data_IF_246118840750
#
_entry.id   IF_246118840750
#
_cell.length_a   1.000
_cell.length_b   1.000
_cell.length_c   1.000
_cell.angle_alpha   90.00
_cell.angle_beta   90.00
_cell.angle_gamma   90.00
#
_symmetry.space_group_name_H-M   'P 1'
#
loop_
_entity.id
_entity.type
_entity.pdbx_description
1 polymer ?
#
# COMPACT_ATOMS: atom_id res chain seq x y z
N UNK A 1 68.14 11.24 58.68
CA UNK A 1 68.67 12.89 57.68
C UNK A 1 67.87 13.76 59.02
N UNK A 2 67.05 13.79 59.08
CA UNK A 2 66.41 14.82 60.68
C UNK A 2 67.92 15.08 61.91
N UNK A 3 68.33 13.80 62.27
CA UNK A 3 69.31 13.41 63.77
C UNK A 3 70.51 13.95 63.21
N UNK A 4 70.80 14.39 61.74
CA UNK A 4 72.07 14.81 61.22
C UNK A 4 72.11 16.16 60.94
N UNK A 5 70.76 16.74 61.05
CA UNK A 5 70.75 18.14 60.67
C UNK A 5 70.81 18.67 61.51
N UNK A 6 69.79 17.70 62.46
CA UNK A 6 69.95 18.59 63.69
C UNK A 6 70.96 18.72 64.81
N UNK A 7 71.78 17.56 64.77
CA UNK A 7 73.08 18.07 65.72
C UNK A 7 74.12 18.81 65.23
N UNK A 8 74.19 18.84 63.65
CA UNK A 8 75.06 20.16 62.73
C UNK A 8 74.71 21.43 63.01
N UNK A 9 72.94 21.86 63.19
CA UNK A 9 72.72 22.85 63.84
C UNK A 9 72.66 23.32 65.12
N UNK A 10 72.96 22.12 66.22
CA UNK A 10 73.04 22.36 67.39
C UNK A 10 74.63 22.26 67.81
N UNK A 11 75.85 22.05 66.93
CA UNK A 11 76.96 22.57 67.24
C UNK A 11 76.97 23.44 66.83
N UNK A 12 76.71 24.19 65.63
CA UNK A 12 76.74 25.73 64.88
C UNK A 12 76.36 26.72 65.97
N UNK A 13 75.24 26.41 66.94
CA UNK A 13 74.31 27.03 67.88
C UNK A 13 75.23 26.73 68.95
N UNK A 14 75.59 26.11 69.42
CA UNK A 14 76.33 26.08 70.83
C UNK A 14 77.93 26.88 70.13
N UNK A 15 78.77 26.89 69.20
CA UNK A 15 79.55 27.31 68.60
C UNK A 15 79.09 29.29 68.96
N UNK A 16 78.30 29.28 67.98
CA UNK A 16 77.47 30.66 67.93
C UNK A 16 77.79 31.58 69.59
N UNK A 17 76.99 30.30 70.85
CA UNK A 17 76.28 30.39 72.03
C UNK A 17 77.86 31.06 72.48
N UNK A 18 78.99 29.96 72.24
CA UNK A 18 80.46 30.78 73.06
C UNK A 18 80.86 31.75 72.40
N UNK A 19 80.66 32.43 71.33
CA UNK A 19 81.01 33.08 71.44
C UNK A 19 80.22 34.26 71.73
N UNK A 20 79.38 34.46 71.82
CA UNK A 20 78.35 35.55 72.04
C UNK A 20 78.46 35.68 73.14
N UNK A 21 78.78 34.54 74.39
CA UNK A 21 79.00 35.23 75.61
C UNK A 21 80.54 34.82 75.73
N UNK A 22 81.31 35.36 75.11
CA UNK A 22 82.70 35.28 75.00
C UNK A 22 82.68 36.66 76.23
N UNK A 23 84.03 36.73 77.06
CA UNK A 23 84.21 38.01 77.89
C UNK A 23 84.82 38.76 76.73
N UNK A 24 84.16 40.18 77.22
CA UNK A 24 84.91 40.95 76.10
C UNK A 24 85.87 41.74 77.03
N UNK A 25 87.30 42.08 76.22
CA UNK A 25 88.31 42.69 76.18
C UNK A 25 88.32 44.46 76.22
N UNK A 26 88.72 44.76 77.87
CA UNK A 26 88.79 46.48 77.84
C UNK A 26 89.80 46.97 77.07
N UNK A 27 89.02 48.03 76.50
CA UNK A 27 89.56 48.83 75.51
C UNK A 27 89.89 47.94 73.94
N UNK A 28 88.98 47.07 73.58
CA UNK A 28 89.02 46.10 72.43
C UNK A 28 88.38 45.68 71.90
N UNK A 29 88.02 45.40 70.24
CA UNK A 29 86.79 44.84 70.28
C UNK A 29 86.95 43.07 70.04
N UNK A 30 87.82 42.58 70.62
CA UNK A 30 88.23 41.45 71.11
C UNK A 30 87.21 40.66 72.00
N UNK A 31 86.85 39.32 71.75
CA UNK A 31 86.53 38.80 73.24
C UNK A 31 87.63 37.28 73.50
N UNK A 32 87.48 37.20 74.68
CA UNK A 32 87.83 35.71 75.07
C UNK A 32 87.43 34.91 75.00
N UNK A 33 87.59 33.42 74.55
CA UNK A 33 86.92 32.42 74.40
C UNK A 33 87.49 31.50 74.77
N UNK A 34 86.80 30.42 75.38
CA UNK A 34 87.84 29.33 75.90
C UNK A 34 87.90 28.57 75.17
N UNK A 35 89.18 28.64 74.21
CA UNK A 35 90.26 28.06 73.33
C UNK A 35 89.61 26.49 73.19
N UNK A 36 89.70 25.79 73.59
CA UNK A 36 89.89 24.40 74.27
C UNK A 36 88.66 23.75 73.76
N UNK A 37 87.52 24.74 74.27
CA UNK A 37 85.90 24.25 74.08
C UNK A 37 85.89 24.82 72.71
N UNK A 38 86.58 25.67 71.82
CA UNK A 38 86.05 25.83 70.84
C UNK A 38 86.47 25.40 69.46
N UNK A 39 87.85 24.91 69.99
CA UNK A 39 88.47 24.12 68.88
C UNK A 39 87.67 22.61 69.01
N UNK A 40 87.44 21.91 69.95
CA UNK A 40 86.58 20.41 70.51
C UNK A 40 85.53 20.76 69.33
N UNK A 41 84.71 22.45 69.24
CA UNK A 41 83.08 22.16 68.32
C UNK A 41 83.78 22.51 67.22
N UNK A 42 84.79 22.92 67.03
CA UNK A 42 85.13 23.23 65.50
C UNK A 42 85.61 22.01 64.73
N UNK A 43 86.48 20.94 65.60
CA UNK A 43 87.02 19.81 65.38
C UNK A 43 85.59 18.31 65.10
N UNK A 44 84.61 18.89 66.04
CA UNK A 44 83.35 17.76 65.88
C UNK A 44 82.69 18.30 64.75
N UNK A 45 82.47 19.62 64.07
CA UNK A 45 82.33 19.94 63.16
C UNK A 45 83.01 19.70 61.93
N UNK A 46 84.17 19.49 61.73
CA UNK A 46 85.50 19.23 60.74
C UNK A 46 85.59 17.55 60.29
N UNK A 47 84.76 16.98 61.54
CA UNK A 47 85.07 15.36 61.15
C UNK A 47 84.22 14.91 61.23
N UNK A 48 82.55 15.54 61.50
CA UNK A 48 81.19 14.78 60.87
C UNK A 48 80.66 15.45 59.63
N UNK A 49 80.96 16.84 59.68
CA UNK A 49 79.79 17.76 58.76
C UNK A 49 80.58 17.04 57.24
N UNK A 50 81.96 16.68 57.10
CA UNK A 50 81.92 16.06 55.02
C UNK A 50 81.17 15.17 55.22
N UNK A 51 81.37 13.74 55.72
CA UNK A 51 80.99 12.85 55.79
C UNK A 51 78.79 13.15 55.18
N UNK A 52 78.26 13.79 55.87
CA UNK A 52 76.68 14.49 55.75
C UNK A 52 76.94 14.98 54.17
N UNK A 53 77.46 15.89 54.10
CA UNK A 53 77.87 16.50 53.01
C UNK A 53 77.58 15.70 52.10
N UNK A 54 78.62 14.76 51.95
CA UNK A 54 78.82 13.68 50.99
C UNK A 54 77.55 12.63 50.91
N UNK A 55 77.00 12.37 52.05
CA UNK A 55 75.38 11.70 51.94
C UNK A 55 74.41 12.39 51.44
N UNK A 56 74.42 13.38 51.52
CA UNK A 56 73.33 13.97 51.13
C UNK A 56 73.21 14.49 50.12
N UNK A 57 74.51 14.64 49.17
CA UNK A 57 74.91 14.63 47.91
C UNK A 57 74.63 13.17 46.84
N UNK A 58 74.98 12.74 47.67
CA UNK A 58 74.58 10.94 47.05
C UNK A 58 73.06 10.83 47.01
N UNK A 59 72.54 11.01 47.84
CA UNK A 59 71.10 11.06 48.07
C UNK A 59 70.19 11.95 47.05
N UNK A 60 70.76 13.21 46.77
CA UNK A 60 70.34 13.77 45.40
C UNK A 60 70.62 13.27 44.19
N UNK A 61 71.28 13.24 43.94
CA UNK A 61 72.11 12.66 42.81
C UNK A 61 71.27 11.29 42.43
N UNK A 62 71.04 10.49 43.54
CA UNK A 62 70.37 9.25 43.15
C UNK A 62 68.90 9.57 43.06
N UNK A 63 68.41 10.26 43.53
CA UNK A 63 67.16 10.83 43.53
C UNK A 63 67.26 11.78 41.78
N UNK A 64 67.91 12.12 41.59
CA UNK A 64 67.98 12.88 40.16
C UNK A 64 68.08 12.15 39.03
N UNK A 65 68.67 10.51 39.20
CA UNK A 65 68.57 9.36 38.90
C UNK A 65 67.35 8.65 38.48
N UNK A 66 66.69 8.23 39.86
CA UNK A 66 65.55 7.74 39.43
C UNK A 66 64.69 8.60 39.11
N UNK A 67 64.64 9.68 38.77
CA UNK A 67 63.50 11.04 38.46
C UNK A 67 63.37 10.61 36.90
N UNK A 68 65.22 10.66 36.54
CA UNK A 68 65.49 10.34 34.98
C UNK A 68 64.50 9.43 34.68
N UNK A 69 64.67 7.73 34.98
CA UNK A 69 64.63 6.77 34.70
C UNK A 69 63.10 6.74 34.91
N UNK A 70 62.27 7.60 36.43
CA UNK A 70 60.66 7.34 35.79
C UNK A 70 60.12 7.90 34.86
N UNK A 71 60.77 9.47 34.24
CA UNK A 71 60.34 10.30 33.49
C UNK A 71 60.71 9.39 32.34
N UNK A 72 61.87 8.66 31.28
CA UNK A 72 62.04 8.25 30.21
C UNK A 72 61.04 6.58 30.59
N UNK A 73 60.77 6.01 31.17
CA UNK A 73 59.74 5.08 31.41
C UNK A 73 58.25 5.09 30.95
N UNK A 74 58.12 6.68 31.92
CA UNK A 74 56.86 7.30 31.41
C UNK A 74 56.41 7.99 30.23
N UNK A 75 57.38 8.04 29.59
CA UNK A 75 57.67 9.26 28.04
C UNK A 75 57.64 7.71 27.03
N UNK A 76 57.79 6.24 27.41
CA UNK A 76 58.26 5.00 26.46
C UNK A 76 56.81 4.18 26.79
N UNK A 77 56.21 4.41 28.27
CA UNK A 77 54.67 4.12 28.16
C UNK A 77 54.17 4.22 27.36
N UNK A 78 53.73 5.65 27.54
CA UNK A 78 52.85 6.62 27.15
C UNK A 78 53.18 6.76 25.40
N UNK A 79 54.22 6.38 24.76
CA UNK A 79 54.35 6.48 23.52
C UNK A 79 54.26 5.14 22.47
N UNK A 80 54.06 3.63 23.55
CA UNK A 80 53.74 2.86 23.21
C UNK A 80 52.01 3.11 23.41
N UNK A 81 51.99 3.03 24.61
CA UNK A 81 49.88 3.29 24.81
C UNK A 81 49.29 4.20 23.21
N UNK A 82 50.19 4.68 22.78
CA UNK A 82 49.86 5.74 21.81
C UNK A 82 49.72 4.83 20.45
N UNK A 83 50.93 4.14 20.09
CA UNK A 83 51.30 3.26 18.97
C UNK A 83 49.76 2.60 19.15
N UNK A 84 49.65 1.37 20.06
CA UNK A 84 48.82 0.67 20.46
C UNK A 84 47.06 1.14 20.21
N UNK A 85 47.11 2.35 20.56
CA UNK A 85 45.66 2.94 20.58
C UNK A 85 45.20 3.23 19.15
N UNK A 86 46.17 4.19 18.80
CA UNK A 86 46.32 4.36 16.87
C UNK A 86 46.16 2.85 15.82
N UNK A 87 46.54 1.81 16.44
CA UNK A 87 46.71 0.94 15.66
C UNK A 87 45.59 0.17 16.06
N UNK A 88 44.42 -0.03 17.05
CA UNK A 88 43.25 -0.73 17.65
C UNK A 88 42.07 0.22 16.94
N UNK A 89 42.16 1.41 16.97
CA UNK A 89 41.45 2.55 15.96
C UNK A 89 41.63 2.35 14.44
N UNK A 90 43.12 2.17 14.48
CA UNK A 90 42.89 2.31 12.87
C UNK A 90 42.21 -0.07 12.24
N UNK A 91 42.21 -0.66 13.27
CA UNK A 91 41.80 -1.87 12.99
C UNK A 91 40.38 -1.69 12.98
N UNK A 92 39.70 -0.87 13.90
CA UNK A 92 38.20 -0.61 14.28
C UNK A 92 37.73 -0.10 13.08
N UNK A 93 38.58 1.05 12.53
CA UNK A 93 37.71 2.17 11.27
C UNK A 93 38.26 0.89 10.19
N UNK A 94 39.40 0.24 9.76
CA UNK A 94 38.84 -0.77 8.69
C UNK A 94 37.80 -1.82 8.61
N UNK A 95 37.61 -2.62 9.56
CA UNK A 95 36.40 -3.17 10.13
C UNK A 95 35.26 -3.09 9.99
N UNK A 96 34.89 -1.14 10.35
CA UNK A 96 33.74 -0.67 9.99
C UNK A 96 33.99 -0.41 8.60
N UNK A 97 34.74 0.15 8.25
CA UNK A 97 34.30 0.21 6.32
C UNK A 97 34.16 -0.81 5.82
N UNK A 98 34.93 -2.19 6.14
CA UNK A 98 34.57 -3.22 5.48
C UNK A 98 32.83 -3.82 5.52
N UNK A 99 32.70 -3.75 6.92
CA UNK A 99 31.35 -4.11 6.82
C UNK A 99 29.96 -2.87 6.56
N UNK A 100 30.38 -1.65 7.13
CA UNK A 100 29.46 -1.04 5.87
C UNK A 100 29.38 -1.20 4.34
N UNK A 101 30.38 -1.98 3.90
CA UNK A 101 30.76 -1.35 2.11
C UNK A 101 29.87 -3.28 2.11
N UNK A 102 29.88 -4.14 2.71
CA UNK A 102 29.25 -5.62 3.17
C UNK A 102 27.69 -5.23 2.53
N UNK A 103 27.59 -4.19 3.74
CA UNK A 103 26.04 -3.85 4.11
C UNK A 103 25.54 -2.92 3.13
N UNK A 104 26.28 -1.99 2.33
CA UNK A 104 25.57 -1.37 1.27
C UNK A 104 25.36 -2.42 -0.06
N UNK A 105 26.20 -2.97 -0.19
CA UNK A 105 26.40 -3.79 -1.30
C UNK A 105 25.14 -4.57 -1.25
N UNK A 106 24.71 -5.27 -0.18
CA UNK A 106 23.67 -6.38 0.03
C UNK A 106 22.28 -5.27 -0.11
N UNK A 107 22.18 -4.23 0.63
CA UNK A 107 20.78 -3.47 0.63
C UNK A 107 21.10 -3.00 -1.04
N UNK A 108 21.98 -2.65 -1.61
CA UNK A 108 21.37 -1.86 -2.90
C UNK A 108 21.19 -3.68 -3.90
N UNK A 109 21.62 -4.38 -3.91
CA UNK A 109 21.21 -5.98 -4.16
C UNK A 109 20.10 -6.37 -3.97
N UNK A 110 19.45 -6.13 -2.97
CA UNK A 110 17.86 -6.43 -2.22
C UNK A 110 17.18 -5.50 -3.15
N UNK A 111 17.57 -4.34 -3.02
CA UNK A 111 16.45 -3.19 -3.47
C UNK A 111 16.44 -3.57 -5.13
N UNK A 112 17.47 -3.92 -5.98
CA UNK A 112 17.78 -4.06 -7.13
C UNK A 112 16.37 -5.44 -7.46
N UNK A 113 16.51 -6.36 -6.73
CA UNK A 113 15.61 -8.03 -6.79
C UNK A 113 14.42 -7.24 -6.42
N UNK A 114 14.45 -6.81 -5.58
CA UNK A 114 12.47 -5.83 -5.13
C UNK A 114 12.44 -5.42 -6.29
N UNK A 115 12.89 -4.40 -7.00
CA UNK A 115 12.59 -3.47 -7.46
C UNK A 115 12.05 -4.75 -9.64
N UNK A 116 12.94 -5.14 -9.82
CA UNK A 116 12.69 -6.51 -10.83
C UNK A 116 11.46 -7.38 -10.67
N UNK A 117 11.25 -8.06 -8.98
CA UNK A 117 10.02 -8.66 -8.79
C UNK A 117 9.12 -7.60 -8.60
N UNK A 118 8.66 -6.50 -8.42
CA UNK A 118 7.65 -5.68 -8.32
C UNK A 118 7.60 -5.57 -10.43
N UNK A 119 8.41 -5.17 -10.69
CA UNK A 119 8.11 -5.13 -12.30
C UNK A 119 7.55 -6.11 -13.10
N UNK A 120 7.94 -7.24 -12.67
CA UNK A 120 7.65 -8.58 -13.20
C UNK A 120 6.25 -9.02 -12.62
N UNK A 121 5.89 -8.67 -11.70
CA UNK A 121 4.79 -8.58 -11.04
C UNK A 121 3.58 -7.72 -11.65
N UNK A 122 3.89 -6.37 -12.01
CA UNK A 122 2.95 -5.51 -12.17
C UNK A 122 2.93 -6.19 -14.26
N UNK A 123 4.36 -6.08 -14.50
CA UNK A 123 3.56 -6.74 -16.47
C UNK A 123 3.06 -8.16 -16.44
N UNK A 124 2.89 -8.90 -15.35
CA UNK A 124 1.84 -10.19 -14.81
C UNK A 124 0.34 -9.75 -15.35
N UNK A 125 0.50 -8.80 -13.83
CA UNK A 125 -1.20 -8.54 -13.42
C UNK A 125 -1.46 -7.15 -14.99
N UNK A 126 -1.12 -6.57 -15.59
CA UNK A 126 -0.94 -6.01 -16.87
C UNK A 126 -1.86 -6.94 -17.50
N UNK A 127 -0.84 -7.72 -17.95
CA UNK A 127 -1.00 -9.37 -18.88
C UNK A 127 -2.77 -9.73 -18.77
N UNK A 128 -2.80 -10.02 -17.28
CA UNK A 128 -3.89 -10.39 -16.90
C UNK A 128 -5.03 -10.00 -16.99
N UNK A 129 -5.10 -8.71 -16.33
CA UNK A 129 -6.01 -7.46 -16.58
C UNK A 129 -6.53 -7.84 -18.20
N UNK A 130 -5.56 -7.01 -19.17
CA UNK A 130 -5.94 -7.22 -20.46
C UNK A 130 -7.01 -8.75 -21.05
N UNK A 131 -5.98 -9.79 -20.68
CA UNK A 131 -7.48 -10.52 -20.86
C UNK A 131 -8.26 -11.19 -20.07
N UNK A 132 -8.69 -10.46 -18.96
CA UNK A 132 -10.19 -10.38 -18.21
C UNK A 132 -10.73 -9.63 -19.59
N UNK A 133 -9.86 -8.23 -19.51
CA UNK A 133 -11.20 -7.56 -20.29
C UNK A 133 -11.46 -7.70 -21.67
N UNK A 134 -10.37 -8.74 -22.56
CA UNK A 134 -10.87 -8.99 -23.93
C UNK A 134 -11.47 -10.15 -23.64
N UNK A 135 -11.89 -10.97 -22.79
CA UNK A 135 -13.01 -12.43 -22.59
C UNK A 135 -14.14 -11.53 -22.10
N UNK A 136 -14.37 -10.49 -21.48
CA UNK A 136 -15.07 -9.80 -21.48
C UNK A 136 -15.90 -9.09 -22.12
N UNK A 137 -15.32 -8.52 -22.89
CA UNK A 137 -15.51 -8.03 -23.84
C UNK A 137 -15.90 -9.14 -25.03
N UNK A 138 -15.90 -10.72 -25.27
CA UNK A 138 -16.17 -11.01 -26.25
C UNK A 138 -17.28 -11.64 -25.74
N UNK A 139 -17.42 -11.95 -24.55
CA UNK A 139 -18.60 -12.88 -23.42
C UNK A 139 -20.07 -11.60 -23.87
N UNK A 140 -19.31 -10.57 -23.93
CA UNK A 140 -20.55 -9.12 -24.16
C UNK A 140 -21.00 -9.13 -25.63
N UNK A 141 -19.93 -9.21 -26.10
CA UNK A 141 -20.71 -9.23 -27.74
C UNK A 141 -21.52 -10.46 -28.15
N UNK A 142 -21.12 -11.85 -27.66
CA UNK A 142 -21.49 -12.44 -27.81
C UNK A 142 -23.01 -13.10 -27.24
N UNK A 143 -23.21 -11.97 -25.73
CA UNK A 143 -24.76 -12.01 -25.46
C UNK A 143 -25.56 -10.82 -26.09
N UNK A 144 -25.13 -10.18 -26.57
CA UNK A 144 -25.68 -9.04 -27.39
C UNK A 144 -26.10 -9.48 -28.54
N UNK A 145 -25.21 -10.66 -29.26
CA UNK A 145 -25.94 -11.01 -30.61
C UNK A 145 -26.84 -11.88 -30.18
N UNK A 146 -26.86 -12.81 -28.97
CA UNK A 146 -27.78 -13.74 -28.95
C UNK A 146 -29.23 -12.86 -28.63
N UNK A 147 -29.00 -12.10 -27.46
CA UNK A 147 -30.18 -11.42 -27.67
C UNK A 147 -30.66 -11.05 -28.68
N UNK A 148 -30.29 -10.32 -29.95
CA UNK A 148 -31.05 -9.86 -30.98
C UNK A 148 -31.39 -10.35 -31.86
N UNK A 149 -30.79 -11.95 -32.07
CA UNK A 149 -31.32 -12.77 -32.77
C UNK A 149 -32.62 -13.59 -31.80
N UNK A 150 -32.37 -13.57 -30.48
CA UNK A 150 -34.01 -13.77 -29.77
C UNK A 150 -34.98 -12.68 -30.14
N UNK A 151 -34.77 -11.34 -29.84
CA UNK A 151 -35.72 -10.70 -30.43
C UNK A 151 -36.25 -10.78 -31.75
N UNK A 152 -35.43 -10.77 -32.60
CA UNK A 152 -35.63 -10.61 -34.08
C UNK A 152 -36.71 -12.06 -34.20
N UNK A 153 -36.72 -12.64 -33.46
CA UNK A 153 -37.70 -14.27 -33.67
C UNK A 153 -38.82 -14.17 -32.67
N UNK A 154 -39.00 -13.50 -31.32
CA UNK A 154 -39.75 -12.77 -30.69
C UNK A 154 -40.77 -11.52 -31.61
N UNK A 155 -40.40 -11.22 -32.57
CA UNK A 155 -40.91 -10.21 -33.18
C UNK A 155 -41.38 -10.57 -34.33
N UNK A 156 -40.74 -11.58 -35.06
CA UNK A 156 -41.59 -12.59 -36.17
C UNK A 156 -42.27 -13.35 -35.64
N UNK A 157 -42.42 -14.22 -34.72
CA UNK A 157 -43.33 -14.60 -33.86
C UNK A 157 -44.84 -14.11 -33.44
N UNK A 158 -44.62 -12.55 -33.02
CA UNK A 158 -45.49 -11.90 -32.76
C UNK A 158 -46.15 -11.15 -34.20
N UNK A 159 -45.45 -10.74 -35.01
CA UNK A 159 -45.87 -10.49 -36.10
C UNK A 159 -46.79 -11.98 -37.12
N UNK A 160 -46.10 -13.06 -36.89
CA UNK A 160 -47.03 -14.03 -37.78
C UNK A 160 -48.36 -13.98 -36.87
N UNK A 161 -48.28 -14.04 -35.70
CA UNK A 161 -49.51 -14.59 -34.65
C UNK A 161 -50.15 -13.00 -35.06
N UNK A 162 -49.85 -12.07 -34.61
CA UNK A 162 -50.78 -11.08 -35.15
C UNK A 162 -51.83 -11.08 -36.63
N UNK A 163 -50.67 -11.36 -37.64
CA UNK A 163 -51.81 -11.77 -39.01
C UNK A 163 -52.44 -12.54 -39.07
N UNK A 164 -52.29 -14.03 -38.52
CA UNK A 164 -53.50 -14.82 -37.85
C UNK A 164 -54.26 -14.38 -37.60
N UNK A 165 -54.33 -13.45 -36.51
CA UNK A 165 -55.44 -13.16 -35.79
C UNK A 165 -56.82 -12.29 -36.44
N UNK A 166 -55.73 -11.22 -37.40
CA UNK A 166 -56.40 -10.08 -38.32
C UNK A 166 -57.16 -11.12 -39.49
N UNK A 167 -56.74 -12.06 -39.66
CA UNK A 167 -56.75 -12.96 -41.00
C UNK A 167 -58.11 -13.84 -40.40
N UNK A 168 -58.38 -14.42 -39.28
CA UNK A 168 -59.23 -14.87 -38.48
C UNK A 168 -60.84 -13.63 -38.01
N UNK A 169 -60.16 -12.75 -37.50
CA UNK A 169 -61.32 -11.50 -37.76
C UNK A 169 -61.51 -11.29 -38.76
N UNK A 170 -60.97 -11.19 -39.95
CA UNK A 170 -61.66 -10.83 -41.63
C UNK A 170 -62.16 -12.06 -41.94
N UNK A 171 -62.24 -13.07 -42.06
CA UNK A 171 -62.73 -14.01 -42.09
C UNK A 171 -64.41 -14.47 -41.45
N UNK A 172 -64.11 -13.80 -40.71
CA UNK A 172 -65.22 -13.92 -39.15
C UNK A 172 -66.21 -12.97 -39.60
N UNK A 173 -65.73 -11.83 -39.58
CA UNK A 173 -66.51 -10.80 -40.51
C UNK A 173 -67.17 -10.77 -41.83
N UNK A 174 -66.13 -11.28 -42.92
CA UNK A 174 -66.61 -11.32 -44.17
C UNK A 174 -68.05 -12.65 -44.05
N UNK A 175 -67.70 -14.04 -42.77
CA UNK A 175 -68.67 -14.69 -43.07
C UNK A 175 -70.26 -13.98 -42.17
N UNK A 176 -69.89 -13.03 -41.57
CA UNK A 176 -71.23 -12.26 -41.37
C UNK A 176 -72.05 -11.73 -42.16
N UNK A 177 -71.34 -10.83 -42.85
CA UNK A 177 -72.10 -10.05 -43.71
C UNK A 177 -72.65 -10.70 -44.89
N UNK A 178 -71.63 -11.85 -45.65
CA UNK A 178 -72.63 -12.98 -46.42
C UNK A 178 -73.57 -13.56 -45.74
N UNK A 179 -73.91 -13.58 -44.36
CA UNK A 179 -75.01 -14.51 -43.81
C UNK A 179 -76.08 -13.23 -43.81
N UNK A 180 -75.75 -11.77 -43.12
CA UNK A 180 -76.69 -11.03 -43.84
C UNK A 180 -77.22 -10.82 -44.73
N UNK A 181 -76.66 -10.47 -45.87
CA UNK A 181 -76.36 -10.12 -47.42
C UNK A 181 -77.66 -11.99 -48.07
N UNK A 182 -77.31 -13.26 -47.34
CA UNK A 182 -78.30 -14.47 -47.99
C UNK A 182 -79.47 -14.20 -47.36
N UNK A 183 -79.36 -14.15 -45.89
CA UNK A 183 -80.76 -13.44 -45.26
C UNK A 183 -81.48 -12.34 -46.30
N UNK A 184 -81.27 -11.16 -46.48
CA UNK A 184 -81.87 -10.12 -46.96
C UNK A 184 -82.18 -10.59 -48.58
N UNK A 185 -81.15 -11.60 -49.48
CA UNK A 185 -81.80 -12.23 -50.61
C UNK A 185 -83.18 -13.02 -50.23
N UNK A 186 -82.90 -13.98 -49.19
CA UNK A 186 -83.94 -15.44 -49.03
C UNK A 186 -85.26 -14.84 -48.58
N UNK A 187 -85.44 -13.32 -47.81
CA UNK A 187 -86.27 -12.66 -47.90
C UNK A 187 -87.04 -11.94 -49.20
N UNK A 188 -85.94 -11.18 -49.64
CA UNK A 188 -86.64 -11.06 -51.07
C UNK A 188 -87.23 -11.79 -52.17
N UNK A 189 -86.53 -13.20 -52.38
CA UNK A 189 -87.11 -14.24 -53.16
C UNK A 189 -87.93 -14.99 -52.59
N UNK A 190 -88.06 -15.16 -51.13
CA UNK A 190 -89.39 -15.86 -50.34
C UNK A 190 -90.66 -14.48 -51.04
N UNK A 191 -90.60 -13.53 -50.68
CA UNK A 191 -91.45 -12.24 -51.26
C UNK A 191 -91.97 -12.23 -52.65
N UNK A 192 -90.86 -12.55 -53.52
CA UNK A 192 -90.80 -12.92 -54.98
C UNK A 192 -91.80 -13.84 -55.26
N UNK A 193 -91.32 -15.27 -55.07
CA UNK A 193 -92.00 -16.32 -55.04
C UNK A 193 -93.68 -16.42 -54.30
N UNK A 194 -93.43 -15.80 -53.21
CA UNK A 194 -94.61 -15.85 -53.29
C UNK A 194 -95.99 -14.85 -54.07
N UNK A 195 -95.65 -13.60 -54.46
CA UNK A 195 -96.15 -12.93 -55.44
C UNK A 195 -96.90 -13.59 -56.35
N UNK A 196 -95.65 -14.21 -57.23
CA UNK A 196 -95.36 -14.96 -58.50
C UNK A 196 -96.21 -16.55 -57.80
N UNK A 197 -96.67 -17.28 -57.17
CA UNK A 197 -97.77 -18.10 -56.76
C UNK A 197 -99.11 -17.48 -56.50
N UNK A 198 -98.91 -16.31 -55.87
CA UNK A 198 -100.21 -15.41 -55.90
C UNK A 198 -100.77 -15.41 -57.18
N UNK A 199 -99.87 -14.29 -57.95
CA UNK A 199 -100.58 -14.31 -59.67
C UNK A 199 -100.36 -15.16 -60.61
N UNK A 200 -100.11 -16.67 -60.09
CA UNK A 200 -100.26 -17.82 -60.64
C UNK A 200 -101.75 -18.53 -59.94
N UNK A 201 -102.06 -18.25 -59.42
CA UNK A 201 -103.42 -18.87 -58.52
C UNK A 201 -104.52 -18.08 -58.94
N UNK A 202 -104.14 -16.78 -59.18
CA UNK A 202 -105.59 -15.86 -59.38
C UNK A 202 -105.84 -15.82 -61.17
N UNK A 203 -104.55 -16.16 -61.95
CA UNK A 203 -104.81 -16.18 -63.11
C UNK A 203 -105.58 -17.81 -63.65
N UNK A 204 -104.83 -18.71 -62.94
CA UNK A 204 -105.66 -19.99 -63.21
C UNK A 204 -107.06 -20.09 -62.61
N UNK A 205 -107.53 -19.07 -61.70
CA UNK A 205 -109.07 -19.23 -60.99
C UNK A 205 -109.50 -18.17 -61.85
N UNK A 206 -109.28 -17.07 -62.21
CA UNK A 206 -110.19 -16.68 -63.61
C UNK A 206 -109.80 -17.59 -64.64
N UNK A 207 -108.90 -18.04 -65.60
CA UNK A 207 -109.26 -19.11 -66.51
C UNK A 207 -110.16 -20.21 -66.13
N UNK A 208 -110.42 -20.71 -65.24
CA UNK A 208 -111.03 -21.71 -64.85
C UNK A 208 -112.56 -21.24 -64.96
N UNK A 209 -112.30 -19.68 -64.24
CA UNK A 209 -113.75 -18.79 -64.14
C UNK A 209 -114.12 -18.99 -65.50
N UNK A 210 -113.67 -18.45 -66.47
CA UNK A 210 -114.00 -18.32 -67.50
C UNK A 210 -114.91 -19.58 -68.33
N UNK A 211 -114.35 -20.29 -68.00
CA UNK A 211 -114.28 -22.10 -68.68
C UNK A 211 -115.49 -22.42 -68.46
N UNK A 212 -116.00 -21.76 -66.79
CA UNK A 212 -117.39 -22.62 -65.88
C UNK A 212 -117.86 -21.63 -66.62
N UNK A 213 -117.73 -20.32 -66.67
CA UNK A 213 -119.14 -19.47 -67.56
C UNK A 213 -119.14 -19.70 -69.06
N UNK A 214 -118.55 -20.35 -69.91
CA UNK A 214 -118.57 -21.19 -71.12
C UNK A 214 -119.84 -22.04 -71.05
N UNK A 215 -118.97 -22.69 -69.93
CA UNK A 215 -120.13 -24.40 -70.34
C UNK A 215 -121.26 -24.18 -69.69
N UNK A 216 -121.35 -22.61 -68.79
CA UNK A 216 -122.85 -22.58 -68.27
C UNK A 216 -123.87 -21.72 -69.04
N UNK A 217 -122.91 -21.20 -70.12
CA UNK A 217 -123.62 -20.98 -71.38
C UNK A 217 -123.76 -21.57 -72.10
N UNK A 218 -123.20 -22.95 -72.56
CA UNK A 218 -123.83 -23.69 -73.42
C UNK A 218 -124.39 -24.70 -72.74
N UNK A 219 -124.65 -24.92 -71.82
CA UNK A 219 -126.01 -25.92 -71.04
C UNK A 219 -127.10 -24.50 -71.25
N UNK A 220 -127.09 -23.64 -70.48
CA UNK A 220 -128.16 -22.58 -70.92
C UNK A 220 -128.98 -22.66 -72.53
N UNK A 221 -127.46 -22.62 -73.37
CA UNK A 221 -128.20 -22.41 -75.01
C UNK A 221 -128.93 -24.00 -75.17
N UNK A 222 -128.54 -24.88 -74.45
CA UNK A 222 -128.79 -26.47 -74.94
C UNK A 222 -130.25 -26.44 -74.31
N UNK A 223 -130.24 -25.73 -72.98
CA UNK A 223 -132.09 -25.68 -72.72
C UNK A 223 -132.68 -24.80 -72.86
N UNK A 224 -132.35 -24.06 -73.67
CA UNK A 224 -133.05 -23.03 -74.72
C UNK A 224 -133.82 -23.91 -75.93
N UNK A 225 -133.01 -24.37 -76.35
CA UNK A 225 -133.36 -24.99 -77.96
C UNK A 225 -134.01 -26.73 -77.28
N UNK A 226 -134.15 -27.00 -76.21
CA UNK A 226 -135.08 -28.08 -75.85
C UNK A 226 -136.70 -27.12 -75.10
N UNK A 227 -136.67 -26.11 -74.83
CA UNK A 227 -138.03 -25.75 -74.91
C UNK A 227 -138.48 -25.07 -75.99
N UNK A 228 -137.82 -25.05 -77.13
CA UNK A 228 -138.79 -24.73 -78.80
C UNK A 228 -139.51 -26.05 -79.61
#
# INVERSE_FOLDING_TARGET
MTEVVYRLYETVDELSSVIENARSVPMSSSCMVPRDHLLDLLDDLRENLPEDVHKAGAIVEQRTEILQQAQAEAERLTGRTRSETEQVVGQARRQREEILGTARRQRDDLLARAQAEAEDLLAQAEEEAARIIEEARLHREALIADAQVQQAELLAAAQAEHERLVSETEVYAGAVARADELGAQTVTDAARTRAEVDDYVDTRLADFGSTLERMLRSVEAARNTLRS
#
